data_IF_659902131831
#
_entry.id   IF_659902131831
#
_cell.length_a   1.000
_cell.length_b   1.000
_cell.length_c   1.000
_cell.angle_alpha   90.00
_cell.angle_beta   90.00
_cell.angle_gamma   90.00
#
_symmetry.space_group_name_H-M   'P 1'
#
loop_
_entity.id
_entity.type
_entity.pdbx_description
1 polymer ?
#
# COMPACT_ATOMS: atom_id res chain seq x y z
N UNK A 1 3.35 88.57 -17.46
CA UNK A 1 3.02 87.25 -17.20
C UNK A 1 3.36 85.69 -17.47
N UNK A 2 4.04 85.80 -16.26
CA UNK A 2 5.62 85.11 -15.92
C UNK A 2 6.30 84.88 -14.89
N UNK A 3 5.22 84.84 -14.06
CA UNK A 3 5.41 84.47 -12.16
C UNK A 3 4.57 83.66 -11.59
N UNK A 4 3.96 83.02 -12.07
CA UNK A 4 2.63 82.38 -11.35
C UNK A 4 3.71 80.16 -11.23
N UNK A 5 4.57 80.06 -11.46
CA UNK A 5 4.82 78.74 -12.02
C UNK A 5 5.98 78.28 -11.63
N UNK A 6 6.46 78.72 -10.34
CA UNK A 6 8.12 78.68 -9.61
C UNK A 6 7.75 78.02 -8.69
N UNK A 7 6.62 78.33 -7.75
CA UNK A 7 6.81 78.24 -6.58
C UNK A 7 5.77 76.62 -6.39
N UNK A 8 5.44 75.99 -6.58
CA UNK A 8 4.56 74.81 -6.75
C UNK A 8 5.66 73.91 -7.17
N UNK A 9 6.78 73.77 -7.86
CA UNK A 9 7.61 72.94 -8.30
C UNK A 9 8.80 72.51 -7.17
N UNK A 10 8.92 73.62 -5.99
CA UNK A 10 9.86 73.32 -4.83
C UNK A 10 9.03 72.69 -3.52
N UNK A 11 8.01 72.91 -3.60
CA UNK A 11 7.58 71.88 -2.43
C UNK A 11 7.31 70.35 -3.22
N UNK A 12 6.76 70.26 -4.34
CA UNK A 12 6.64 68.80 -4.93
C UNK A 12 8.41 67.88 -4.82
N UNK A 13 9.15 68.73 -4.97
CA UNK A 13 10.70 68.26 -4.51
C UNK A 13 10.84 67.86 -3.29
N UNK A 14 10.36 68.85 -2.11
CA UNK A 14 10.43 68.52 -0.45
C UNK A 14 9.66 67.36 -0.44
N UNK A 15 8.58 66.89 -0.98
CA UNK A 15 7.12 65.70 -0.51
C UNK A 15 8.24 64.68 -1.15
N UNK A 16 9.11 64.60 -2.10
CA UNK A 16 9.75 63.26 -2.99
C UNK A 16 10.97 62.97 -2.06
N UNK A 17 11.76 64.26 -1.58
CA UNK A 17 12.93 64.10 -0.55
C UNK A 17 12.70 63.58 0.85
N UNK A 18 11.24 63.73 1.38
CA UNK A 18 11.07 63.12 2.88
C UNK A 18 11.44 61.91 2.76
N UNK A 19 12.06 61.78 4.33
CA UNK A 19 12.73 60.41 5.00
C UNK A 19 11.11 59.33 5.14
N UNK A 20 9.94 60.21 4.88
CA UNK A 20 8.42 58.92 4.76
C UNK A 20 8.26 58.52 3.92
N UNK A 21 8.87 58.67 2.40
CA UNK A 21 8.33 57.85 0.91
C UNK A 21 9.51 57.08 0.87
N UNK A 22 10.99 56.57 1.56
CA UNK A 22 12.16 55.85 2.26
C UNK A 22 11.64 54.78 3.07
N UNK A 23 10.99 55.62 4.24
CA UNK A 23 10.38 54.68 5.83
C UNK A 23 9.09 53.89 5.07
N UNK A 24 8.28 54.48 4.14
CA UNK A 24 7.08 53.43 3.65
C UNK A 24 7.35 52.40 2.38
N UNK A 25 8.35 53.02 1.80
CA UNK A 25 8.95 52.09 0.54
C UNK A 25 10.07 50.89 0.84
N UNK A 26 10.62 51.03 2.09
CA UNK A 26 11.04 50.21 3.33
C UNK A 26 10.76 49.28 3.35
N UNK A 27 9.67 50.28 4.82
CA UNK A 27 8.68 48.74 5.09
C UNK A 27 7.68 47.94 4.46
N UNK A 28 6.80 48.33 2.82
CA UNK A 28 6.73 47.31 2.27
C UNK A 28 7.44 46.58 1.27
N UNK A 29 9.01 46.88 1.10
CA UNK A 29 9.70 46.22 0.95
C UNK A 29 10.26 45.40 1.67
N UNK A 30 9.91 45.54 2.65
CA UNK A 30 10.73 44.66 4.15
C UNK A 30 9.75 43.67 4.19
N UNK A 31 8.03 44.23 4.73
CA UNK A 31 6.81 42.88 4.41
C UNK A 31 7.16 41.71 3.38
N UNK A 32 7.08 42.33 2.51
CA UNK A 32 7.18 41.58 1.44
C UNK A 32 8.22 40.27 1.22
N UNK A 33 9.53 40.68 1.62
CA UNK A 33 10.50 39.80 1.59
C UNK A 33 10.82 39.08 2.89
N UNK A 34 9.72 39.76 4.04
CA UNK A 34 9.68 39.01 5.23
C UNK A 34 8.62 37.81 4.93
N UNK A 35 7.67 38.01 3.95
CA UNK A 35 6.64 37.21 3.55
C UNK A 35 6.90 36.42 2.46
N UNK A 36 7.84 36.78 1.29
CA UNK A 36 8.34 35.67 0.66
C UNK A 36 9.48 34.21 1.46
N UNK A 37 10.07 35.14 2.44
CA UNK A 37 10.91 34.28 3.48
C UNK A 37 10.49 33.00 3.92
N UNK A 38 9.39 33.35 4.63
CA UNK A 38 8.01 32.94 5.84
C UNK A 38 7.38 31.73 4.80
N UNK A 39 7.24 32.29 3.61
CA UNK A 39 6.18 31.37 3.18
C UNK A 39 7.11 30.07 2.55
N UNK A 40 8.15 30.90 1.99
CA UNK A 40 9.46 29.46 1.47
C UNK A 40 9.75 28.45 2.49
N UNK A 41 9.81 28.92 3.93
CA UNK A 41 10.16 28.37 5.10
C UNK A 41 9.00 27.16 5.79
N UNK A 42 7.70 27.94 5.44
CA UNK A 42 6.49 26.75 5.69
C UNK A 42 6.30 25.73 4.46
N UNK A 43 6.63 26.56 3.49
CA UNK A 43 6.08 25.01 2.44
C UNK A 43 7.67 24.10 2.10
N UNK A 44 8.89 24.60 2.87
CA UNK A 44 10.16 23.77 3.37
C UNK A 44 9.46 22.97 4.35
N UNK A 45 9.44 23.08 5.33
CA UNK A 45 8.25 22.36 6.70
C UNK A 45 7.58 21.46 5.93
N UNK A 46 6.69 22.06 5.20
CA UNK A 46 5.35 20.98 5.12
C UNK A 46 6.10 19.86 4.21
N UNK A 47 6.48 19.82 3.31
CA UNK A 47 7.63 18.94 2.75
C UNK A 47 8.48 17.69 3.16
N UNK A 48 9.28 18.98 4.28
CA UNK A 48 9.98 18.20 5.32
C UNK A 48 9.05 17.22 6.00
N UNK A 49 7.98 17.01 6.76
CA UNK A 49 6.97 17.17 7.26
C UNK A 49 6.16 15.38 6.35
N UNK A 50 6.48 15.86 5.10
CA UNK A 50 5.72 14.90 4.46
C UNK A 50 6.12 13.55 3.98
N UNK A 51 7.62 13.78 3.68
CA UNK A 51 8.49 13.32 3.58
C UNK A 51 8.63 12.03 5.28
N UNK A 52 8.57 12.65 6.07
CA UNK A 52 8.97 12.07 7.29
C UNK A 52 7.45 10.73 7.55
N UNK A 53 6.24 11.62 7.55
CA UNK A 53 5.01 10.89 7.34
C UNK A 53 5.03 9.81 6.23
N UNK A 54 5.34 10.16 5.14
CA UNK A 54 5.41 8.66 4.27
C UNK A 54 6.44 7.88 4.77
N UNK A 55 8.07 7.97 5.28
CA UNK A 55 8.76 7.15 5.72
C UNK A 55 8.04 6.54 7.04
N UNK A 56 7.12 7.25 7.98
CA UNK A 56 6.28 6.22 8.93
C UNK A 56 5.35 5.32 7.85
N UNK A 57 4.94 5.56 6.98
CA UNK A 57 3.73 4.73 6.51
C UNK A 57 4.38 3.85 5.75
N UNK A 58 5.40 3.85 5.09
CA UNK A 58 6.56 2.87 4.72
C UNK A 58 6.76 1.53 5.77
N UNK A 59 7.17 2.36 7.13
CA UNK A 59 7.37 1.44 8.16
C UNK A 59 6.06 0.61 8.65
N UNK A 60 5.12 0.84 8.72
CA UNK A 60 3.75 0.74 9.04
C UNK A 60 3.42 -0.49 7.92
N UNK A 61 3.37 -0.47 6.07
CA UNK A 61 3.01 -1.15 5.76
C UNK A 61 4.23 -2.43 5.61
N UNK A 62 5.45 -1.70 5.86
CA UNK A 62 6.24 -3.04 5.78
C UNK A 62 5.94 -4.12 7.10
N UNK A 63 6.03 -3.32 8.66
CA UNK A 63 5.29 -4.24 9.27
C UNK A 63 4.15 -4.96 9.26
N UNK A 64 3.53 -4.31 8.70
CA UNK A 64 1.66 -5.37 8.06
C UNK A 64 2.62 -6.30 7.08
N UNK A 65 3.48 -6.27 6.41
CA UNK A 65 4.01 -7.09 5.79
C UNK A 65 4.48 -8.31 6.04
N UNK A 66 5.50 -7.81 6.77
CA UNK A 66 6.31 -8.96 7.46
C UNK A 66 5.58 -10.02 8.63
N UNK A 67 4.78 -9.19 9.68
CA UNK A 67 4.35 -9.82 9.97
C UNK A 67 2.96 -11.21 9.14
N UNK A 68 2.42 -10.83 8.64
CA UNK A 68 1.93 -12.11 7.41
C UNK A 68 2.67 -12.88 7.00
N UNK A 69 3.73 -12.41 6.46
CA UNK A 69 4.98 -13.02 6.00
C UNK A 69 5.41 -14.29 7.02
N UNK A 70 5.62 -13.62 8.15
CA UNK A 70 5.77 -14.65 9.40
C UNK A 70 4.43 -15.60 9.46
N UNK A 71 3.07 -15.15 9.60
CA UNK A 71 2.37 -15.83 10.00
C UNK A 71 1.82 -17.03 8.96
N UNK A 72 2.50 -16.99 7.53
CA UNK A 72 2.44 -17.46 6.15
C UNK A 72 3.40 -18.59 6.38
N UNK A 73 4.64 -18.25 7.10
CA UNK A 73 5.75 -19.34 6.98
C UNK A 73 5.29 -20.24 7.85
N UNK A 74 4.63 -19.54 9.09
CA UNK A 74 5.11 -20.23 10.47
C UNK A 74 3.06 -21.85 10.43
N UNK A 75 2.04 -21.21 9.64
CA UNK A 75 1.17 -21.68 9.67
C UNK A 75 0.55 -21.70 8.37
N UNK A 76 0.24 -20.69 7.97
CA UNK A 76 -0.66 -21.17 6.69
C UNK A 76 -0.25 -21.59 5.18
N UNK A 77 0.74 -21.83 5.12
CA UNK A 77 1.66 -21.98 3.82
C UNK A 77 1.53 -23.88 4.05
N UNK A 78 1.85 -24.28 5.42
CA UNK A 78 1.93 -25.46 5.66
C UNK A 78 0.46 -26.46 6.09
N UNK A 79 -0.04 -25.60 6.70
CA UNK A 79 -1.49 -25.84 6.52
C UNK A 79 -2.67 -25.85 4.85
N UNK A 80 -2.29 -25.49 4.05
CA UNK A 80 -2.67 -25.65 2.93
C UNK A 80 -2.35 -26.59 2.31
N UNK A 81 -0.64 -26.65 2.27
CA UNK A 81 0.18 -27.67 1.34
C UNK A 81 -0.39 -29.15 1.79
N UNK A 82 -0.50 -29.25 3.57
CA UNK A 82 -1.18 -30.61 4.21
C UNK A 82 -2.10 -31.24 3.89
N UNK A 83 -3.61 -29.65 3.58
CA UNK A 83 -4.44 -30.41 3.21
C UNK A 83 -4.42 -30.79 1.95
N UNK A 84 -4.08 -30.12 0.94
CA UNK A 84 -3.77 -30.53 -0.46
C UNK A 84 -3.37 -31.38 -0.70
N UNK A 85 -2.27 -31.73 -0.60
CA UNK A 85 -1.65 -33.15 -0.34
C UNK A 85 -2.32 -34.00 0.01
N UNK A 86 -3.00 -34.35 1.38
CA UNK A 86 -4.00 -35.41 2.17
C UNK A 86 -5.10 -35.33 1.07
N UNK A 87 -5.61 -34.15 0.48
CA UNK A 87 -6.79 -34.29 -0.40
C UNK A 87 -6.37 -35.05 -1.83
N UNK A 88 -5.29 -34.95 -2.41
CA UNK A 88 -5.42 -35.36 -3.84
C UNK A 88 -4.83 -36.96 -3.54
N UNK A 89 -4.50 -37.53 -2.31
CA UNK A 89 -3.82 -39.39 -1.96
C UNK A 89 -4.83 -39.54 -1.32
N UNK A 90 -5.86 -39.06 -0.84
CA UNK A 90 -7.10 -39.79 -0.47
C UNK A 90 -8.24 -39.82 -1.90
N UNK A 91 -8.12 -38.86 -2.91
CA UNK A 91 -8.92 -38.66 -4.32
C UNK A 91 -8.01 -40.16 -5.23
N UNK A 92 -6.90 -40.32 -5.14
CA UNK A 92 -5.83 -41.63 -5.75
C UNK A 92 -6.31 -42.57 -5.20
N UNK A 93 -6.41 -42.64 -3.88
CA UNK A 93 -6.99 -44.35 -3.02
C UNK A 93 -8.13 -44.37 -3.51
N UNK A 94 -9.49 -43.66 -3.88
CA UNK A 94 -10.88 -44.03 -4.16
C UNK A 94 -10.76 -44.41 -5.84
N UNK A 95 -9.83 -43.98 -6.21
CA UNK A 95 -9.36 -44.27 -7.58
C UNK A 95 -8.76 -45.92 -7.61
N UNK A 96 -7.90 -45.79 -6.35
CA UNK A 96 -7.24 -47.38 -6.91
C UNK A 96 -8.53 -48.00 -6.31
N UNK A 97 -9.18 -48.21 -5.28
CA UNK A 97 -10.45 -48.58 -4.95
C UNK A 97 -11.21 -48.88 -6.11
N UNK A 98 -11.65 -48.15 -6.59
CA UNK A 98 -12.64 -48.31 -7.59
C UNK A 98 -12.11 -48.97 -8.89
N UNK A 99 -11.18 -49.08 -9.12
CA UNK A 99 -10.45 -49.82 -10.23
C UNK A 99 -10.37 -51.32 -9.98
N UNK A 100 -10.09 -51.45 -8.37
CA UNK A 100 -9.62 -52.70 -8.11
C UNK A 100 -8.02 -52.99 -7.71
N UNK A 101 -7.19 -52.52 -8.10
CA UNK A 101 -5.89 -52.13 -7.34
C UNK A 101 -5.87 -52.50 -5.63
N UNK A 102 -6.55 -51.85 -5.34
CA UNK A 102 -6.61 -51.82 -3.59
C UNK A 102 -8.10 -52.34 -3.46
N UNK A 103 -8.30 -53.35 -1.64
CA UNK A 103 -8.81 -53.60 -1.17
C UNK A 103 -9.97 -52.56 -0.82
N UNK A 104 -11.82 -52.74 -1.18
CA UNK A 104 -12.30 -52.16 -0.36
C UNK A 104 -12.45 -51.77 0.89
N UNK A 105 -11.81 -52.78 1.79
CA UNK A 105 -11.56 -52.58 3.26
C UNK A 105 -10.32 -52.31 3.73
N UNK A 106 -9.77 -51.20 3.33
CA UNK A 106 -8.33 -50.78 2.85
C UNK A 106 -8.75 -49.31 3.50
N UNK A 107 -8.32 -48.99 5.11
CA UNK A 107 -8.64 -47.80 5.40
C UNK A 107 -7.82 -46.87 5.34
N UNK A 108 -8.43 -45.73 4.89
CA UNK A 108 -6.87 -43.99 4.25
C UNK A 108 -7.38 -43.39 5.61
N UNK A 109 -5.85 -43.92 6.14
CA UNK A 109 -5.66 -43.11 7.46
C UNK A 109 -5.13 -41.75 7.25
N UNK A 110 -5.72 -40.50 7.68
CA UNK A 110 -5.45 -38.98 6.96
C UNK A 110 -5.27 -38.25 8.64
N UNK A 111 -4.17 -37.29 8.40
CA UNK A 111 -4.18 -36.48 9.80
C UNK A 111 -4.53 -35.14 9.63
N UNK A 112 -5.59 -34.92 10.62
CA UNK A 112 -6.23 -33.79 10.87
C UNK A 112 -5.53 -32.27 11.29
N UNK A 113 -5.12 -31.11 11.14
CA UNK A 113 -4.69 -30.26 11.68
C UNK A 113 -5.53 -29.45 12.52
N UNK A 114 -5.99 -29.62 13.83
CA UNK A 114 -7.05 -28.70 14.15
C UNK A 114 -6.68 -28.07 14.65
N UNK A 115 -5.12 -27.34 15.14
CA UNK A 115 -5.15 -26.35 15.82
C UNK A 115 -5.56 -24.75 15.58
N UNK A 116 -6.33 -24.05 16.53
CA UNK A 116 -6.45 -22.98 16.35
C UNK A 116 -5.40 -21.79 15.86
N UNK A 117 -5.77 -21.51 14.99
CA UNK A 117 -5.18 -19.62 14.22
C UNK A 117 -5.48 -19.03 14.59
N UNK A 118 -4.56 -17.64 14.84
CA UNK A 118 -5.59 -16.47 15.62
C UNK A 118 -4.33 -15.24 14.79
N UNK A 119 -4.82 -14.05 14.40
CA UNK A 119 -3.96 -13.20 13.56
C UNK A 119 -3.67 -12.48 14.62
N UNK A 120 -2.22 -11.86 14.47
CA UNK A 120 -1.60 -10.83 15.17
C UNK A 120 -1.99 -9.37 14.90
N UNK A 121 -2.16 -8.32 15.67
CA UNK A 121 -2.87 -7.10 15.58
C UNK A 121 -2.04 -6.38 14.55
N UNK A 122 -2.72 -5.86 13.49
CA UNK A 122 -2.22 -5.41 12.24
C UNK A 122 -2.56 -3.73 12.88
N UNK A 123 -1.75 -2.82 12.73
CA UNK A 123 -1.88 -1.13 12.37
C UNK A 123 -2.61 -0.83 11.60
N UNK A 124 -3.38 -1.39 10.34
CA UNK A 124 -4.43 -0.82 9.62
C UNK A 124 -4.85 0.60 9.48
N UNK A 125 -5.79 0.91 11.00
CA UNK A 125 -6.35 2.13 10.74
C UNK A 125 -5.26 3.06 11.23
N UNK A 126 -4.21 2.94 11.76
CA UNK A 126 -3.14 4.01 11.97
C UNK A 126 -2.77 3.97 10.49
N UNK A 127 -1.67 2.89 9.73
CA UNK A 127 -1.79 3.38 8.46
C UNK A 127 -2.86 4.14 7.33
N UNK A 128 -4.15 3.86 7.21
CA UNK A 128 -5.00 4.61 6.98
C UNK A 128 -5.14 5.83 7.76
N UNK A 129 -5.00 6.09 8.49
CA UNK A 129 -4.65 7.58 9.13
C UNK A 129 -3.23 8.32 8.32
N UNK A 130 -2.67 7.72 8.19
CA UNK A 130 -1.20 8.35 7.67
C UNK A 130 -1.39 8.76 6.73
N UNK A 131 -2.06 7.88 5.73
CA UNK A 131 -2.34 8.11 3.84
C UNK A 131 -3.33 9.15 3.65
N UNK A 132 -4.43 8.90 4.41
CA UNK A 132 -5.39 9.96 3.80
C UNK A 132 -5.79 11.23 4.45
N UNK A 133 -4.69 11.51 5.75
CA UNK A 133 -4.82 12.69 6.35
C UNK A 133 -3.59 13.47 6.19
N UNK A 134 -2.67 12.80 6.42
CA UNK A 134 -1.36 13.12 6.02
C UNK A 134 -0.57 13.48 4.98
N UNK A 135 -0.84 12.48 3.97
CA UNK A 135 -0.11 12.38 2.81
C UNK A 135 -0.75 12.55 1.27
N UNK A 136 -0.14 14.06 0.44
CA UNK A 136 -1.02 14.42 -0.42
C UNK A 136 -1.05 13.09 -1.42
N UNK A 137 -1.08 11.99 -1.13
CA UNK A 137 -1.39 10.86 -2.37
C UNK A 137 -2.80 10.67 -3.22
N UNK A 138 -3.19 9.86 -4.20
CA UNK A 138 -3.77 10.15 -5.27
C UNK A 138 -4.37 8.96 -5.85
N UNK A 139 -5.13 8.51 -5.93
CA UNK A 139 -5.33 6.83 -6.82
C UNK A 139 -4.51 5.53 -6.39
N UNK A 140 -4.10 5.33 -6.94
CA UNK A 140 -3.62 3.66 -6.48
C UNK A 140 -3.27 3.41 -5.00
N UNK A 141 -2.22 4.07 -4.08
CA UNK A 141 -1.97 4.42 -3.22
C UNK A 141 -3.00 4.58 -1.68
N UNK A 142 -4.08 5.09 -2.50
CA UNK A 142 -5.52 4.90 -1.46
C UNK A 142 -6.51 4.01 -1.35
N UNK A 143 -6.64 3.30 -2.68
CA UNK A 143 -7.18 1.56 -3.03
C UNK A 143 -6.48 0.63 -2.46
N UNK A 144 -5.40 0.77 -2.12
CA UNK A 144 -4.26 -0.24 -1.61
C UNK A 144 -4.84 -0.06 -0.10
N UNK A 145 -4.96 0.79 0.33
CA UNK A 145 -4.95 0.97 1.90
C UNK A 145 -6.86 0.48 2.19
N UNK A 146 -7.31 0.88 1.22
CA UNK A 146 -9.00 0.33 1.37
C UNK A 146 -9.00 -0.81 1.38
N UNK A 147 -8.37 -1.83 0.03
CA UNK A 147 -8.02 -3.25 -0.16
C UNK A 147 -7.47 -3.66 1.08
N UNK A 148 -6.17 -2.90 1.37
CA UNK A 148 -5.51 -4.16 2.55
C UNK A 148 -6.66 -4.34 3.74
N UNK A 149 -6.90 -3.58 4.31
CA UNK A 149 -8.22 -3.41 5.64
C UNK A 149 -9.14 -4.28 4.96
N UNK A 150 -9.76 -4.49 3.75
CA UNK A 150 -10.89 -5.43 3.66
C UNK A 150 -10.26 -6.94 3.66
N UNK A 151 -8.58 -6.92 2.93
CA UNK A 151 -8.09 -8.17 3.15
C UNK A 151 -7.86 -8.83 4.49
N UNK A 152 -7.21 -8.36 5.46
CA UNK A 152 -7.02 -8.00 6.65
C UNK A 152 -8.59 -8.64 7.54
N UNK A 153 -9.81 -8.16 7.05
CA UNK A 153 -11.19 -8.16 7.87
C UNK A 153 -11.60 -9.86 7.23
N UNK A 154 -11.61 -9.61 5.80
CA UNK A 154 -11.71 -10.74 5.41
C UNK A 154 -11.02 -12.32 5.74
N UNK A 155 -9.62 -12.15 6.51
CA UNK A 155 -8.58 -13.25 6.71
C UNK A 155 -8.99 -13.34 8.42
N UNK A 156 -9.18 -12.50 8.69
CA UNK A 156 -9.99 -12.56 10.33
C UNK A 156 -11.30 -13.57 10.40
N UNK A 157 -11.88 -13.05 9.77
CA UNK A 157 -13.20 -13.96 9.38
C UNK A 157 -12.87 -15.44 9.09
N UNK A 158 -12.15 -15.82 8.13
CA UNK A 158 -12.11 -16.81 7.75
C UNK A 158 -11.47 -17.65 8.86
N UNK A 159 -10.49 -17.07 9.49
CA UNK A 159 -9.57 -17.72 10.87
C UNK A 159 -10.38 -17.87 11.85
N UNK A 160 -11.46 -17.35 12.10
CA UNK A 160 -12.73 -17.17 13.06
C UNK A 160 -13.70 -18.56 12.64
N UNK A 161 -14.04 -18.30 11.11
CA UNK A 161 -14.73 -19.71 11.07
C UNK A 161 -14.24 -20.67 11.12
N UNK A 162 -13.02 -20.82 10.60
CA UNK A 162 -12.37 -22.03 10.88
C UNK A 162 -12.24 -22.61 12.27
N UNK A 163 -11.85 -21.87 12.93
CA UNK A 163 -11.91 -22.10 14.67
C UNK A 163 -13.36 -22.32 14.76
N UNK A 164 -14.00 -21.89 14.44
CA UNK A 164 -15.96 -22.94 15.25
C UNK A 164 -15.65 -23.93 14.45
N UNK A 165 -15.58 -23.95 13.20
CA UNK A 165 -15.69 -25.34 12.68
C UNK A 165 -15.06 -26.60 13.20
N UNK A 166 -13.65 -26.27 13.75
CA UNK A 166 -12.91 -26.86 14.36
C UNK A 166 -13.60 -27.57 15.86
N UNK A 167 -13.96 -26.28 16.58
CA UNK A 167 -14.92 -26.23 18.22
C UNK A 167 -16.07 -27.82 17.37
N UNK A 168 -16.87 -27.45 17.02
CA UNK A 168 -18.10 -28.28 16.58
C UNK A 168 -17.31 -29.79 15.84
N UNK A 169 -16.09 -29.83 15.29
CA UNK A 169 -15.78 -31.34 14.87
C UNK A 169 -14.75 -31.94 16.15
N UNK A 170 -13.95 -31.05 17.42
CA UNK A 170 -13.54 -31.77 18.63
C UNK A 170 -15.49 -31.97 19.43
N UNK A 171 -15.95 -31.43 19.12
CA UNK A 171 -17.69 -31.48 20.28
C UNK A 171 -17.99 -32.83 19.61
N UNK A 172 -18.11 -33.16 18.43
CA UNK A 172 -18.36 -34.47 17.74
C UNK A 172 -17.83 -35.53 17.76
N UNK A 173 -16.03 -35.15 18.39
CA UNK A 173 -15.43 -36.45 19.14
C UNK A 173 -14.69 -36.94 17.84
N UNK A 174 -14.37 -36.00 16.78
CA UNK A 174 -13.85 -35.78 15.88
C UNK A 174 -14.27 -35.21 14.57
N UNK A 175 -13.89 -35.47 12.67
CA UNK A 175 -13.56 -34.74 11.61
C UNK A 175 -14.02 -36.13 11.29
N UNK A 176 -14.60 -36.64 10.18
CA UNK A 176 -14.55 -37.46 9.08
C UNK A 176 -14.32 -36.72 7.86
N UNK A 177 -13.60 -37.22 6.82
CA UNK A 177 -12.76 -37.29 5.76
C UNK A 177 -14.26 -36.24 4.73
N UNK A 178 -14.71 -36.73 4.73
CA UNK A 178 -16.31 -36.06 4.25
C UNK A 178 -16.54 -34.22 4.19
N UNK A 179 -16.76 -34.21 5.64
CA UNK A 179 -16.31 -32.88 6.16
C UNK A 179 -14.92 -32.50 5.89
N UNK A 180 -14.34 -32.44 6.11
CA UNK A 180 -12.89 -32.62 6.26
C UNK A 180 -12.23 -31.57 4.67
N UNK A 181 -12.56 -32.61 3.60
CA UNK A 181 -11.91 -32.40 2.47
C UNK A 181 -13.23 -31.91 1.30
N UNK A 182 -14.38 -31.91 1.99
CA UNK A 182 -15.87 -31.28 1.44
C UNK A 182 -15.59 -32.46 0.38
N UNK A 183 -15.94 -33.33 0.61
CA UNK A 183 -16.69 -34.91 -0.39
C UNK A 183 -17.61 -34.98 -0.45
N UNK A 184 -18.36 -35.30 -1.71
CA UNK A 184 -19.80 -35.65 -1.90
C UNK A 184 -20.27 -37.06 -0.79
N UNK A 185 -21.41 -36.70 -0.43
CA UNK A 185 -21.71 -37.99 0.43
C UNK A 185 -23.39 -38.23 0.70
N UNK A 186 -24.42 -39.10 0.34
CA UNK A 186 -25.99 -38.53 0.14
C UNK A 186 -26.46 -37.52 -0.69
N UNK A 187 -25.93 -37.12 -1.75
CA UNK A 187 -26.36 -35.87 -2.34
C UNK A 187 -25.95 -34.94 -2.21
N UNK A 188 -25.17 -34.63 -0.81
CA UNK A 188 -24.90 -33.71 -0.16
C UNK A 188 -23.01 -32.75 -0.20
N UNK A 189 -22.75 -31.94 -0.11
CA UNK A 189 -21.42 -31.78 -0.18
C UNK A 189 -21.29 -30.36 1.10
N UNK A 190 -20.87 -30.86 1.73
CA UNK A 190 -19.91 -29.71 2.56
C UNK A 190 -18.62 -28.74 2.10
N UNK A 191 -18.46 -28.13 1.87
CA UNK A 191 -17.71 -27.17 1.04
C UNK A 191 -16.74 -26.10 2.14
N UNK A 192 -17.37 -26.30 3.17
CA UNK A 192 -17.05 -24.81 4.68
C UNK A 192 -15.34 -25.22 4.82
N UNK A 193 -15.07 -26.20 5.24
CA UNK A 193 -13.30 -26.23 5.63
C UNK A 193 -13.10 -26.07 4.84
N UNK A 194 -12.79 -26.76 3.24
CA UNK A 194 -12.22 -26.25 2.59
C UNK A 194 -12.04 -24.81 1.45
N UNK A 195 -13.08 -24.51 1.57
CA UNK A 195 -13.24 -23.16 0.93
C UNK A 195 -12.78 -22.08 2.55
N UNK A 196 -12.86 -22.06 3.41
CA UNK A 196 -12.14 -21.56 4.27
C UNK A 196 -10.48 -21.72 4.50
N UNK A 197 -9.85 -22.44 4.29
CA UNK A 197 -8.75 -23.49 3.73
C UNK A 197 -8.21 -22.78 2.94
N UNK A 198 -8.71 -22.16 1.66
CA UNK A 198 -8.62 -21.54 0.43
C UNK A 198 -8.44 -20.25 0.51
N UNK A 199 -9.47 -20.18 1.23
CA UNK A 199 -9.73 -17.99 1.69
C UNK A 199 -8.56 -18.05 2.96
N UNK A 200 -8.17 -18.77 3.84
CA UNK A 200 -7.09 -18.06 4.15
C UNK A 200 -5.61 -18.10 3.64
N UNK A 201 -5.42 -18.93 2.80
CA UNK A 201 -4.20 -19.04 2.15
C UNK A 201 -4.51 -17.57 1.23
N UNK A 202 -5.63 -17.42 0.08
CA UNK A 202 -5.29 -16.52 -0.81
C UNK A 202 -5.87 -14.41 0.09
N UNK A 203 -6.01 -14.86 1.36
CA UNK A 203 -6.09 -13.54 1.83
C UNK A 203 -5.09 -13.60 2.83
N UNK A 204 -3.93 -14.31 2.92
CA UNK A 204 -3.15 -13.81 3.14
C UNK A 204 -1.96 -13.19 2.30
N UNK A 205 -2.33 -14.03 1.23
CA UNK A 205 -1.71 -13.79 -0.08
C UNK A 205 -2.10 -11.98 -0.17
N UNK A 206 -3.19 -11.87 -0.28
CA UNK A 206 -3.50 -10.64 -0.76
C UNK A 206 -3.11 -9.74 0.63
N UNK A 207 -2.85 -9.84 1.56
CA UNK A 207 -2.18 -8.79 2.48
C UNK A 207 -0.88 -8.31 2.09
N UNK A 208 -0.37 -9.48 1.72
CA UNK A 208 1.27 -9.40 1.39
C UNK A 208 1.49 -8.49 0.29
N UNK A 209 0.67 -8.90 -0.71
CA UNK A 209 0.89 -8.75 -1.85
C UNK A 209 0.48 -7.11 -1.94
N UNK A 210 -0.54 -6.27 -1.58
CA UNK A 210 -1.12 -5.15 -1.03
C UNK A 210 -0.14 -4.44 -0.33
N UNK A 211 0.62 -5.12 0.73
CA UNK A 211 1.16 -4.42 2.25
C UNK A 211 2.49 -3.58 0.91
N UNK A 212 2.89 -4.99 0.39
CA UNK A 212 4.50 -4.98 -0.47
C UNK A 212 4.19 -3.60 -1.62
N UNK A 213 3.46 -3.96 -2.30
CA UNK A 213 2.89 -3.08 -3.77
C UNK A 213 2.76 -1.38 -2.75
N UNK A 214 2.13 -1.67 -1.76
CA UNK A 214 1.71 -0.24 -1.34
C UNK A 214 3.31 0.64 -0.56
N UNK A 215 4.03 -0.23 -0.23
CA UNK A 215 5.84 -0.11 0.10
C UNK A 215 5.93 0.54 -1.01
N UNK A 216 6.04 0.67 -2.31
CA UNK A 216 6.54 0.33 -3.60
C UNK A 216 6.20 1.93 -3.54
N UNK A 217 5.04 2.17 -3.90
CA UNK A 217 3.91 3.54 -4.36
C UNK A 217 4.18 4.62 -3.10
N UNK A 218 4.36 4.24 -2.30
CA UNK A 218 5.29 5.38 -1.67
C UNK A 218 6.51 5.65 -1.50
N UNK A 219 7.18 4.62 -1.74
CA UNK A 219 8.66 5.20 -2.00
C UNK A 219 8.94 5.53 -3.01
N UNK A 220 8.16 5.38 -4.11
CA UNK A 220 8.24 6.48 -5.70
C UNK A 220 7.91 7.46 -5.22
N UNK A 221 6.58 7.70 -4.47
CA UNK A 221 6.01 9.08 -4.04
C UNK A 221 7.18 9.97 -2.80
N UNK A 222 7.65 9.27 -2.49
CA UNK A 222 8.68 9.96 -1.49
C UNK A 222 9.71 10.54 -2.41
N UNK A 223 10.02 9.78 -2.69
CA UNK A 223 11.40 10.24 -4.01
C UNK A 223 11.25 10.90 -4.88
N UNK A 224 9.55 10.65 -5.46
CA UNK A 224 9.45 12.43 -6.41
C UNK A 224 9.49 13.09 -5.21
N UNK A 225 8.69 13.42 -4.13
CA UNK A 225 9.02 14.37 -3.19
C UNK A 225 10.59 14.94 -2.17
N UNK A 226 11.46 13.77 -2.26
CA UNK A 226 13.13 14.38 -2.20
C UNK A 226 13.62 14.88 -3.47
N UNK A 227 13.25 14.50 -5.01
CA UNK A 227 13.58 15.07 -5.92
C UNK A 227 13.21 16.51 -5.87
N UNK A 228 11.60 16.77 -6.26
CA UNK A 228 11.39 18.75 -5.91
C UNK A 228 11.89 18.98 -4.60
N UNK A 229 12.04 18.40 -3.69
CA UNK A 229 12.99 19.51 -2.51
C UNK A 229 14.23 19.77 -2.70
N UNK A 230 14.77 18.93 -3.78
CA UNK A 230 16.14 19.35 -3.92
C UNK A 230 16.16 19.61 -4.97
N UNK A 231 15.19 20.12 -5.62
CA UNK A 231 15.20 20.94 -7.00
C UNK A 231 14.97 22.70 -6.28
N UNK A 232 14.20 22.61 -5.33
CA UNK A 232 13.52 23.80 -4.73
C UNK A 232 14.46 24.46 -3.88
N UNK A 233 14.93 23.52 -2.64
CA UNK A 233 15.92 24.25 -1.41
C UNK A 233 17.37 23.49 -1.34
N UNK A 234 17.97 22.73 -2.17
CA UNK A 234 18.87 22.12 -2.20
C UNK A 234 18.70 20.70 -1.12
N UNK A 235 19.48 20.97 -0.50
CA UNK A 235 20.35 19.91 0.52
C UNK A 235 19.48 19.87 1.50
N UNK A 236 19.48 18.54 1.87
CA UNK A 236 18.44 18.33 3.90
C UNK A 236 17.00 17.82 3.29
N UNK A 237 16.61 16.87 1.89
CA UNK A 237 16.27 15.80 2.03
C UNK A 237 16.14 14.87 2.66
N UNK A 238 15.07 14.35 3.55
CA UNK A 238 15.09 13.03 4.29
C UNK A 238 16.12 12.13 3.29
N UNK A 239 16.19 10.43 3.96
CA UNK A 239 16.47 9.86 2.93
C UNK A 239 14.95 8.79 2.94
N UNK A 240 14.71 8.20 1.87
CA UNK A 240 13.38 7.74 1.89
C UNK A 240 13.67 6.31 2.00
N UNK A 241 13.07 5.16 2.72
CA UNK A 241 13.07 4.39 3.40
C UNK A 241 12.55 3.00 2.03
N UNK A 242 13.34 2.07 1.35
CA UNK A 242 13.15 1.38 0.32
C UNK A 242 13.40 0.00 1.18
N UNK A 243 11.78 -0.64 2.02
CA UNK A 243 12.13 -2.16 2.23
C UNK A 243 12.86 -3.14 1.35
N UNK A 244 13.79 -4.11 1.67
CA UNK A 244 13.96 -5.39 0.79
C UNK A 244 13.11 -6.67 1.28
N UNK A 245 12.88 -6.84 0.17
CA UNK A 245 11.55 -8.40 0.21
C UNK A 245 12.59 -9.76 -0.52
N UNK A 246 13.62 -9.08 -0.55
CA UNK A 246 14.44 -10.51 -1.53
C UNK A 246 14.35 -11.76 -0.55
N UNK A 247 14.50 -11.59 1.05
CA UNK A 247 14.71 -12.96 1.48
C UNK A 247 13.29 -13.88 1.51
N UNK A 248 12.17 -13.09 1.58
CA UNK A 248 10.78 -13.50 1.49
C UNK A 248 10.26 -14.27 -0.06
N UNK A 249 11.17 -13.44 -0.96
CA UNK A 249 11.18 -13.73 -2.49
C UNK A 249 12.16 -15.33 -2.38
N UNK A 250 13.18 -15.27 -1.87
CA UNK A 250 14.17 -16.73 -2.00
C UNK A 250 13.25 -17.61 -1.16
N UNK A 251 12.77 -17.53 -0.22
CA UNK A 251 11.56 -18.61 0.43
C UNK A 251 10.46 -18.80 0.06
N UNK A 252 10.33 -17.80 -1.30
CA UNK A 252 9.32 -18.44 -2.16
C UNK A 252 7.57 -18.30 -1.06
N UNK A 253 7.83 -17.22 -0.20
CA UNK A 253 6.68 -16.60 0.55
C UNK A 253 5.62 -15.52 -0.18
N UNK A 254 6.25 -15.03 -1.48
CA UNK A 254 5.64 -13.87 -1.71
C UNK A 254 4.35 -14.42 -3.19
N UNK A 255 3.16 -13.33 -2.73
CA UNK A 255 2.30 -14.20 -3.53
C UNK A 255 2.61 -14.35 -5.23
N UNK A 256 1.83 -15.33 -5.80
CA UNK A 256 1.91 -14.95 -7.63
C UNK A 256 1.36 -13.69 -8.20
N UNK A 257 2.07 -12.68 -8.67
CA UNK A 257 1.64 -11.60 -9.22
C UNK A 257 0.93 -11.84 -10.33
N UNK A 258 0.84 -13.12 -10.87
CA UNK A 258 -0.63 -12.80 -12.08
C UNK A 258 -1.61 -13.11 -11.62
N UNK A 259 -2.20 -13.80 -10.20
CA UNK A 259 -3.08 -13.56 -9.49
C UNK A 259 -3.57 -11.80 -9.42
N UNK A 260 -2.77 -11.05 -9.70
CA UNK A 260 -3.58 -9.64 -9.34
C UNK A 260 -3.25 -9.01 -10.65
N UNK A 261 -3.11 -9.24 -11.72
CA UNK A 261 -3.19 -8.66 -13.17
C UNK A 261 -4.23 -7.70 -13.28
N UNK A 262 -5.33 -8.56 -13.20
CA UNK A 262 -6.58 -7.55 -13.15
C UNK A 262 -6.78 -6.61 -12.60
N UNK A 263 -6.27 -6.61 -11.13
CA UNK A 263 -6.27 -5.54 -10.24
C UNK A 263 -5.00 -4.41 -10.54
N UNK A 264 -3.96 -4.57 -10.95
CA UNK A 264 -3.23 -3.91 -11.58
C UNK A 264 -3.53 -3.20 -12.42
N UNK A 265 -4.50 -3.82 -13.77
CA UNK A 265 -4.74 -2.78 -14.94
C UNK A 265 -5.92 -1.63 -14.91
N UNK A 266 -6.45 -1.78 -13.34
CA UNK A 266 -7.54 -0.82 -12.76
C UNK A 266 -6.81 0.64 -13.08
N UNK A 267 -5.49 0.40 -12.57
CA UNK A 267 -4.35 1.65 -12.31
C UNK A 267 -3.86 2.16 -13.43
N UNK A 268 -4.02 2.90 -14.57
CA UNK A 268 -3.55 3.18 -15.96
C UNK A 268 -3.00 4.40 -15.29
N UNK A 269 -1.55 4.78 -15.81
CA UNK A 269 -0.84 5.82 -15.81
C UNK A 269 -1.33 6.50 -16.40
N UNK A 270 -1.36 7.63 -16.26
CA UNK A 270 -1.44 9.19 -17.23
C UNK A 270 -0.48 9.27 -17.86
N UNK A 271 -0.84 9.02 -19.33
CA UNK A 271 -0.01 8.97 -20.67
C UNK A 271 1.29 10.14 -20.19
N UNK A 272 2.23 10.65 -19.98
CA UNK A 272 3.07 11.59 -20.10
C UNK A 272 2.81 12.52 -21.49
N UNK A 273 1.77 13.47 -20.93
CA UNK A 273 1.69 14.53 -22.01
C UNK A 273 3.51 15.01 -22.50
N UNK A 274 4.12 14.61 -23.49
CA UNK A 274 5.36 15.05 -23.96
C UNK A 274 5.12 16.50 -24.23
N UNK A 275 5.70 17.02 -23.44
CA UNK A 275 5.19 19.35 -23.43
C UNK A 275 6.09 19.63 -24.49
N UNK A 276 5.04 19.48 -25.88
CA UNK A 276 5.34 19.94 -27.28
C UNK A 276 5.91 20.83 -27.11
N UNK A 277 7.60 21.28 -27.37
CA UNK A 277 8.70 22.73 -27.31
C UNK A 277 7.89 23.33 -28.24
N UNK A 278 7.15 24.31 -28.21
CA UNK A 278 6.87 25.33 -29.00
C UNK A 278 8.26 26.33 -28.96
N UNK A 279 9.11 25.44 -28.91
CA UNK A 279 10.46 26.21 -30.20
C UNK A 279 10.29 26.74 -31.47
N UNK A 280 9.77 28.40 -31.31
CA UNK A 280 10.58 28.84 -32.37
C UNK A 280 10.76 28.36 -33.65
N UNK A 281 9.74 28.64 -34.93
CA UNK A 281 10.32 28.52 -36.05
C UNK A 281 11.25 30.41 -36.30
N UNK A 282 11.67 31.00 -35.75
CA UNK A 282 12.23 32.05 -35.61
C UNK A 282 13.73 31.80 -36.66
N UNK A 283 13.66 32.26 -37.64
CA UNK A 283 14.58 32.57 -38.68
C UNK A 283 14.90 31.51 -39.57
N UNK A 284 14.68 31.49 -40.68
CA UNK A 284 15.47 31.32 -41.81
C UNK A 284 14.67 32.14 -42.57
N UNK A 285 15.15 33.51 -42.71
CA UNK A 285 15.97 34.72 -43.75
C UNK A 285 17.13 35.07 -43.96
N UNK A 286 17.47 34.91 -45.27
CA UNK A 286 18.72 35.28 -45.67
C UNK A 286 19.51 33.77 -46.40
N UNK A 287 19.44 33.74 -47.22
CA UNK A 287 19.55 34.82 -48.80
C UNK A 287 20.03 34.26 -50.07
#
# INVERSE_FOLDING_TARGET
>A
MTVFLTEHWIEIEAFFNSVFFTSIAGAFAGAYGAQRIAERSKYREQMLKEMRDTNAAIMIAFGICNSLLSVKKQHVKSLKEDFDFQKAALLEHHKKVNIGQISRDEIFDFRTDLMTLSLPPLPVDILQGQLFEKLSLVGRPLSLATTLSQSVHSLNASLEKRNQLIDVYKASGGVTPVLYFGLPHNNQTDANYPSVIDAIFKQADDIIFFSQLLCKDLSEHGNQLAKQFKTKFGKGAPKISEPDFSKAEELGLMPNISSYADWLTMFVKAPIKERWSCLRLSKCKSK
#
